data_IF_520383701632
#
_entry.id   IF_520383701632
#
_cell.length_a   1.000
_cell.length_b   1.000
_cell.length_c   1.000
_cell.angle_alpha   90.00
_cell.angle_beta   90.00
_cell.angle_gamma   90.00
#
_symmetry.space_group_name_H-M   'P 1'
#
loop_
_entity.id
_entity.type
_entity.pdbx_description
1 polymer ?
#
# COMPACT_ATOMS: atom_id res chain seq x y z
N UNK A 1 -10.62 26.36 -17.66
CA UNK A 1 -9.54 25.08 -17.32
C UNK A 1 -8.51 25.11 -15.83
N UNK A 2 -8.61 24.56 -15.04
CA UNK A 2 -8.45 24.34 -13.32
C UNK A 2 -7.33 23.90 -13.48
N UNK A 3 -5.70 24.09 -13.73
CA UNK A 3 -4.91 22.96 -13.30
C UNK A 3 -4.29 23.23 -11.93
N UNK A 4 -4.52 21.73 -11.13
CA UNK A 4 -4.37 21.79 -9.78
C UNK A 4 -3.31 20.91 -9.52
N UNK A 5 -2.70 21.46 -8.35
CA UNK A 5 -1.57 20.56 -8.10
C UNK A 5 -1.59 19.76 -6.41
N UNK A 6 -0.59 19.42 -5.93
CA UNK A 6 -0.81 19.18 -3.99
C UNK A 6 -1.05 17.58 -4.31
N UNK A 7 -1.81 17.05 -5.02
CA UNK A 7 -2.48 15.37 -5.27
C UNK A 7 -1.87 14.74 -6.31
N UNK A 8 -1.08 13.64 -5.84
CA UNK A 8 0.03 13.11 -7.23
C UNK A 8 -1.04 11.90 -7.93
N UNK A 9 -1.82 11.58 -7.54
CA UNK A 9 -2.78 11.50 -8.51
C UNK A 9 -3.65 11.78 -9.65
N UNK A 10 -3.24 11.21 -10.92
CA UNK A 10 -4.10 12.17 -11.93
C UNK A 10 -5.71 11.36 -12.29
N UNK A 11 -6.19 12.73 -11.57
CA UNK A 11 -7.80 12.64 -11.74
C UNK A 11 -8.33 13.86 -12.55
N UNK A 12 -10.08 13.89 -12.97
CA UNK A 12 -10.57 14.62 -13.01
C UNK A 12 -11.64 15.10 -11.83
N UNK A 13 -11.61 16.24 -11.62
CA UNK A 13 -12.73 16.49 -10.27
C UNK A 13 -13.39 17.24 -10.44
N UNK A 14 -13.65 17.94 -12.17
CA UNK A 14 -14.77 18.47 -12.47
C UNK A 14 -14.91 18.79 -13.74
N UNK A 15 -15.63 17.96 -14.84
CA UNK A 15 -16.22 18.58 -16.28
C UNK A 15 -16.44 20.11 -16.41
N UNK A 16 -17.07 20.81 -15.57
CA UNK A 16 -17.46 22.00 -16.02
C UNK A 16 -17.45 22.51 -14.37
N UNK A 17 -16.27 23.71 -13.83
CA UNK A 17 -15.48 23.78 -14.87
C UNK A 17 -14.60 22.82 -14.83
N UNK A 18 -14.09 22.60 -16.02
CA UNK A 18 -12.59 21.76 -16.35
C UNK A 18 -11.67 21.76 -15.63
N UNK A 19 -11.43 20.95 -14.51
CA UNK A 19 -10.49 20.78 -13.57
C UNK A 19 -10.09 19.58 -13.22
N UNK A 20 -8.39 19.75 -13.04
CA UNK A 20 -7.62 17.87 -13.04
C UNK A 20 -6.67 18.61 -12.07
N UNK A 21 -6.29 17.37 -11.37
CA UNK A 21 -4.81 16.99 -10.91
C UNK A 21 -3.96 16.01 -11.95
N UNK A 22 -2.91 16.32 -12.74
CA UNK A 22 -2.04 16.22 -13.59
C UNK A 22 -1.13 14.93 -12.60
N UNK A 23 -1.51 14.61 -11.27
CA UNK A 23 -0.11 13.73 -10.58
C UNK A 23 1.30 14.15 -10.59
N UNK A 24 1.44 13.16 -10.52
CA UNK A 24 3.28 13.43 -10.69
C UNK A 24 3.82 12.50 -11.81
N UNK A 25 5.37 12.84 -12.51
CA UNK A 25 5.41 12.71 -13.87
C UNK A 25 6.06 11.06 -13.37
N UNK A 26 6.62 10.79 -12.48
CA UNK A 26 7.23 9.87 -11.57
C UNK A 26 6.97 9.54 -10.26
N UNK A 27 6.35 7.69 -10.47
CA UNK A 27 6.08 7.50 -9.03
C UNK A 27 7.41 7.49 -7.85
N UNK A 28 7.48 8.26 -6.86
CA UNK A 28 8.24 8.83 -5.93
C UNK A 28 9.00 7.20 -5.23
N UNK A 29 7.47 6.43 -4.50
CA UNK A 29 7.63 5.49 -3.66
C UNK A 29 6.84 4.45 -3.72
N UNK A 30 6.66 3.61 -3.07
CA UNK A 30 5.38 1.71 -3.50
C UNK A 30 3.80 2.83 -3.23
N UNK A 31 3.41 3.57 -2.79
CA UNK A 31 2.19 4.00 -2.04
C UNK A 31 1.75 4.64 -3.05
N UNK A 32 2.43 4.93 -4.64
CA UNK A 32 2.31 6.15 -5.69
C UNK A 32 2.71 4.95 -6.94
N UNK A 33 2.02 3.77 -7.12
CA UNK A 33 1.51 2.62 -7.84
C UNK A 33 0.87 3.59 -8.74
N UNK A 34 0.56 2.70 -10.12
CA UNK A 34 -0.14 2.85 -10.87
C UNK A 34 0.92 3.93 -12.22
N UNK A 35 -0.25 4.29 -13.30
CA UNK A 35 0.31 5.20 -14.54
C UNK A 35 0.77 6.57 -13.60
N UNK A 36 1.84 6.88 -14.22
CA UNK A 36 2.31 8.39 -14.24
C UNK A 36 2.62 8.92 -15.15
N UNK A 37 2.37 10.58 -15.15
CA UNK A 37 2.74 11.18 -16.49
C UNK A 37 2.40 13.02 -15.95
N UNK A 38 1.59 13.50 -17.53
CA UNK A 38 1.51 14.84 -17.45
C UNK A 38 0.16 14.67 -18.58
N UNK A 39 -0.67 15.98 -18.17
CA UNK A 39 -1.81 16.27 -19.09
C UNK A 39 -1.39 16.99 -20.16
N UNK A 40 -1.47 16.92 -21.19
CA UNK A 40 -1.51 17.81 -21.97
C UNK A 40 -3.41 18.70 -22.43
N UNK A 41 -3.66 19.48 -22.26
CA UNK A 41 -4.46 20.19 -22.47
C UNK A 41 -4.85 20.79 -23.89
N UNK A 42 -5.77 21.42 -24.28
CA UNK A 42 -5.91 21.68 -25.49
C UNK A 42 -6.93 22.52 -25.60
N UNK A 43 -7.45 24.12 -25.83
CA UNK A 43 -7.81 25.09 -25.03
C UNK A 43 -8.33 25.74 -26.40
N UNK A 44 -9.24 25.77 -27.22
CA UNK A 44 -10.24 26.24 -27.98
C UNK A 44 -10.98 27.70 -27.84
N UNK A 45 -11.19 28.61 -28.39
CA UNK A 45 -12.12 29.66 -28.50
C UNK A 45 -13.51 28.92 -28.39
N UNK A 46 -14.34 28.86 -27.84
CA UNK A 46 -15.89 28.24 -27.91
C UNK A 46 -15.98 27.15 -27.46
N UNK A 47 -14.84 26.22 -27.21
CA UNK A 47 -14.79 24.53 -27.33
C UNK A 47 -14.84 24.39 -25.49
N UNK A 48 -15.09 23.35 -25.45
CA UNK A 48 -14.78 22.73 -23.94
C UNK A 48 -12.83 22.40 -24.11
N UNK A 49 -12.32 22.28 -23.29
CA UNK A 49 -10.93 21.91 -22.67
C UNK A 49 -10.79 20.42 -23.45
N UNK A 50 -10.10 19.77 -24.18
CA UNK A 50 -9.46 18.81 -24.38
C UNK A 50 -8.41 18.59 -23.20
N UNK A 51 -8.42 17.25 -22.55
CA UNK A 51 -7.35 16.83 -22.08
C UNK A 51 -7.31 15.31 -21.88
N UNK A 52 -5.90 14.97 -22.61
CA UNK A 52 -4.89 13.84 -22.69
C UNK A 52 -3.86 13.45 -21.48
N UNK A 53 -3.87 12.14 -21.29
CA UNK A 53 -2.83 11.99 -20.27
C UNK A 53 -1.98 11.28 -21.43
N UNK A 54 -0.43 11.91 -20.84
CA UNK A 54 1.17 11.34 -21.45
C UNK A 54 1.46 10.63 -20.49
N UNK A 55 1.97 9.25 -20.44
CA UNK A 55 2.14 8.58 -19.55
C UNK A 55 4.12 8.81 -19.66
N UNK A 56 4.50 9.21 -18.50
CA UNK A 56 6.21 9.70 -18.63
C UNK A 56 6.74 9.10 -17.75
N UNK A 57 6.16 8.15 -16.79
CA UNK A 57 6.88 7.20 -15.73
C UNK A 57 8.28 5.99 -16.69
N UNK A 58 8.93 6.27 -16.58
CA UNK A 58 10.19 5.03 -16.85
C UNK A 58 10.06 3.59 -16.50
N UNK A 59 9.87 3.59 -14.77
CA UNK A 59 9.58 2.72 -13.96
C UNK A 59 8.10 2.93 -13.53
N UNK A 60 7.40 1.84 -13.07
CA UNK A 60 6.50 1.28 -11.89
C UNK A 60 6.87 0.82 -10.48
N UNK A 61 5.90 1.40 -9.26
CA UNK A 61 5.27 0.32 -8.10
C UNK A 61 4.64 -0.79 -8.65
N UNK A 62 4.97 -1.34 -8.03
CA UNK A 62 3.86 -2.74 -8.14
C UNK A 62 3.37 -3.40 -7.16
N UNK A 63 2.29 -3.98 -6.67
CA UNK A 63 2.27 -5.00 -5.61
C UNK A 63 1.71 -5.96 -6.25
N UNK A 64 2.35 -7.55 -5.25
CA UNK A 64 2.17 -8.95 -5.98
C UNK A 64 2.12 -9.58 -4.75
N UNK A 65 0.76 -10.29 -4.91
CA UNK A 65 0.27 -11.23 -4.48
C UNK A 65 0.10 -12.53 -4.61
N UNK A 66 0.93 -13.60 -3.63
CA UNK A 66 1.57 -15.19 -4.01
C UNK A 66 0.75 -15.57 -2.73
N UNK A 67 -0.18 -16.73 -2.97
CA UNK A 67 -0.45 -17.59 -1.85
C UNK A 67 0.89 -18.43 -2.19
N UNK A 68 1.30 -18.41 -0.35
CA UNK A 68 2.03 -19.90 -0.45
C UNK A 68 1.27 -20.97 -0.07
N UNK A 69 1.77 -21.87 -0.06
CA UNK A 69 1.06 -23.14 0.85
C UNK A 69 2.08 -24.03 1.89
N UNK A 70 1.85 -24.36 2.74
CA UNK A 70 2.95 -25.18 4.14
C UNK A 70 3.45 -26.13 3.31
N UNK A 71 3.36 -26.49 2.03
CA UNK A 71 3.74 -27.81 1.22
C UNK A 71 5.41 -27.34 0.71
N UNK A 72 4.69 -25.62 0.35
CA UNK A 72 6.16 -25.14 -0.67
C UNK A 72 7.30 -25.07 0.53
N UNK A 73 8.30 -25.82 -0.23
CA UNK A 73 9.71 -25.10 0.45
C UNK A 73 10.68 -24.34 0.37
N UNK A 74 11.34 -23.39 1.10
CA UNK A 74 11.91 -22.27 0.93
C UNK A 74 13.03 -22.45 -0.05
N UNK A 75 13.23 -23.71 -0.21
CA UNK A 75 14.45 -23.92 -1.60
C UNK A 75 13.73 -23.48 -2.41
N UNK A 76 12.60 -24.05 -2.87
CA UNK A 76 11.97 -23.94 -4.47
C UNK A 76 11.30 -23.11 -4.28
N UNK A 77 10.74 -21.74 -3.36
CA UNK A 77 10.22 -20.54 -3.49
C UNK A 77 10.41 -19.56 -3.81
N UNK A 78 12.14 -19.18 -4.28
CA UNK A 78 12.38 -18.54 -5.06
C UNK A 78 12.39 -18.43 -6.54
N UNK A 79 11.94 -19.84 -6.84
CA UNK A 79 11.58 -20.01 -8.61
C UNK A 79 10.71 -20.09 -8.59
N UNK A 80 9.45 -20.07 -7.22
CA UNK A 80 7.86 -20.01 -7.72
C UNK A 80 7.70 -18.34 -7.61
N UNK A 81 8.06 -17.64 -6.98
CA UNK A 81 8.01 -16.37 -7.37
C UNK A 81 8.53 -15.73 -8.42
N UNK A 82 9.76 -16.46 -9.05
CA UNK A 82 10.00 -15.57 -10.16
C UNK A 82 9.19 -15.78 -11.15
N UNK A 83 8.88 -17.10 -11.24
CA UNK A 83 7.57 -17.62 -12.17
C UNK A 83 6.09 -16.57 -12.37
N UNK A 84 5.78 -16.56 -10.84
CA UNK A 84 4.41 -15.22 -10.37
C UNK A 84 4.70 -14.14 -11.00
N UNK A 85 5.53 -13.68 -11.16
CA UNK A 85 6.18 -12.24 -11.01
C UNK A 85 5.33 -11.40 -12.55
N UNK A 86 4.94 -10.62 -12.64
CA UNK A 86 4.89 -9.69 -14.15
C UNK A 86 5.85 -9.93 -15.18
N UNK A 87 5.71 -10.11 -16.33
CA UNK A 87 6.91 -9.51 -17.69
C UNK A 87 6.62 -8.31 -17.80
N UNK A 88 6.80 -6.99 -17.47
CA UNK A 88 6.43 -5.71 -17.48
C UNK A 88 7.24 -5.21 -18.70
N UNK A 89 6.64 -3.94 -19.77
CA UNK A 89 7.46 -3.99 -20.96
C UNK A 89 8.30 -2.69 -20.24
N UNK A 90 8.23 -2.35 -19.08
CA UNK A 90 9.24 -1.50 -18.42
C UNK A 90 9.58 -1.72 -17.47
N UNK A 91 10.85 -0.93 -16.38
CA UNK A 91 11.22 -1.16 -15.12
C UNK A 91 9.81 -1.01 -13.95
N UNK A 92 9.51 -2.49 -13.42
CA UNK A 92 8.85 -2.31 -12.33
C UNK A 92 9.82 -2.80 -11.33
N UNK A 93 9.57 -2.00 -10.06
CA UNK A 93 9.19 -2.39 -8.73
C UNK A 93 8.34 -2.80 -7.86
N UNK A 94 8.45 -4.07 -7.50
CA UNK A 94 7.98 -4.60 -6.55
C UNK A 94 7.98 -4.90 -5.48
N UNK A 95 6.49 -4.95 -4.42
CA UNK A 95 6.32 -5.34 -3.28
C UNK A 95 5.84 -6.67 -3.33
N UNK A 96 6.43 -7.98 -2.68
CA UNK A 96 5.69 -9.13 -2.87
C UNK A 96 4.91 -9.34 -1.15
N UNK A 97 3.52 -9.98 -1.55
CA UNK A 97 3.65 -10.16 -0.44
C UNK A 97 3.01 -11.56 -0.97
N UNK A 98 3.48 -12.41 0.79
CA UNK A 98 3.43 -13.91 0.82
C UNK A 98 2.05 -14.14 1.38
N UNK A 99 1.32 -14.93 1.08
CA UNK A 99 -0.02 -14.78 1.44
C UNK A 99 -0.16 -16.04 2.44
N UNK A 100 0.20 -16.77 3.58
CA UNK A 100 0.45 -17.93 4.51
C UNK A 100 -0.72 -18.00 5.25
N UNK A 101 -0.85 -19.11 6.06
CA UNK A 101 -2.30 -19.36 6.70
C UNK A 101 -1.57 -19.06 8.43
N UNK A 102 -0.53 -19.19 8.67
CA UNK A 102 0.65 -19.13 9.51
C UNK A 102 1.93 -18.34 9.35
N UNK A 103 2.80 -17.46 10.99
CA UNK A 103 3.64 -17.02 10.36
C UNK A 103 4.99 -18.13 10.10
N UNK A 104 5.84 -18.54 8.93
CA UNK A 104 6.29 -19.33 9.04
C UNK A 104 8.12 -18.18 8.74
N UNK A 105 8.14 -17.17 8.06
CA UNK A 105 9.11 -16.66 7.97
C UNK A 105 9.81 -15.76 8.82
N UNK A 106 10.60 -15.82 9.29
CA UNK A 106 11.63 -14.74 9.82
C UNK A 106 11.89 -13.48 8.75
N UNK A 107 12.12 -12.64 9.40
CA UNK A 107 12.81 -11.31 8.66
C UNK A 107 13.74 -11.48 7.84
N UNK A 108 14.80 -12.32 8.70
CA UNK A 108 16.20 -12.83 7.76
C UNK A 108 15.63 -13.63 6.84
N UNK A 109 15.03 -14.24 6.89
CA UNK A 109 14.33 -15.45 5.79
C UNK A 109 14.10 -14.68 4.59
N UNK A 110 13.27 -13.77 4.77
CA UNK A 110 11.96 -12.75 3.73
C UNK A 110 13.68 -11.84 2.88
N UNK A 111 14.03 -11.39 3.76
CA UNK A 111 15.68 -10.72 3.38
C UNK A 111 16.51 -11.82 2.28
N UNK A 112 17.03 -12.89 2.87
CA UNK A 112 17.74 -13.91 2.20
C UNK A 112 17.06 -14.11 1.18
N UNK A 113 15.62 -14.71 1.28
CA UNK A 113 14.91 -14.70 -0.23
C UNK A 113 14.85 -13.79 -0.92
N UNK A 114 14.68 -12.43 -0.88
CA UNK A 114 14.34 -10.99 -1.83
C UNK A 114 15.66 -11.28 -2.41
N UNK A 115 16.68 -11.48 -1.95
CA UNK A 115 18.66 -11.52 -2.61
C UNK A 115 18.79 -12.54 -3.44
N UNK A 116 18.39 -14.03 -3.35
CA UNK A 116 17.83 -14.78 -4.15
C UNK A 116 17.45 -15.06 -5.13
N UNK A 117 16.05 -13.58 -5.54
CA UNK A 117 14.88 -13.76 -6.16
C UNK A 117 16.06 -12.40 -6.96
N UNK A 118 16.09 -11.71 -6.60
CA UNK A 118 16.86 -10.69 -7.69
C UNK A 118 18.33 -11.11 -8.10
N UNK A 119 18.64 -12.12 -7.39
CA UNK A 119 20.03 -12.95 -8.52
C UNK A 119 18.92 -13.52 -10.03
N UNK A 120 18.07 -14.28 -9.46
CA UNK A 120 17.95 -15.13 -10.92
C UNK A 120 17.16 -13.62 -11.80
N UNK A 121 16.53 -12.83 -11.72
CA UNK A 121 15.77 -11.90 -11.78
C UNK A 121 16.95 -11.37 -13.05
N UNK A 122 18.13 -11.32 -12.59
CA UNK A 122 19.10 -10.86 -13.18
C UNK A 122 19.76 -11.82 -14.03
N UNK A 123 19.79 -12.68 -13.90
CA UNK A 123 20.49 -13.67 -14.83
C UNK A 123 19.22 -13.70 -15.97
N UNK A 124 18.15 -13.68 -15.52
CA UNK A 124 16.96 -13.69 -16.72
C UNK A 124 16.44 -12.01 -17.58
N UNK A 125 17.77 -11.25 -17.25
CA UNK A 125 17.69 -9.87 -17.33
C UNK A 125 15.74 -9.54 -17.31
N UNK A 126 15.52 -9.40 -16.17
CA UNK A 126 14.17 -9.37 -16.21
C UNK A 126 14.45 -7.73 -15.85
N UNK A 127 12.87 -7.25 -16.11
CA UNK A 127 12.84 -5.90 -15.95
C UNK A 127 12.58 -5.31 -14.58
N UNK A 128 11.92 -6.52 -13.52
CA UNK A 128 11.53 -6.49 -12.27
C UNK A 128 12.60 -6.42 -11.54
N UNK A 129 12.43 -5.61 -10.29
CA UNK A 129 13.33 -5.50 -9.12
C UNK A 129 12.46 -5.82 -8.15
N UNK A 130 12.58 -6.90 -7.04
CA UNK A 130 11.69 -7.37 -5.76
C UNK A 130 12.69 -6.02 -4.96
N UNK A 131 11.70 -5.02 -4.24
CA UNK A 131 12.45 -4.04 -3.04
C UNK A 131 12.09 -4.85 -1.71
N UNK A 132 10.85 -5.53 -1.75
CA UNK A 132 10.87 -5.97 -0.51
C UNK A 132 9.99 -7.60 -0.39
N UNK A 133 10.05 -8.35 0.48
CA UNK A 133 9.34 -9.54 0.46
C UNK A 133 8.29 -9.19 1.47
N UNK A 134 7.17 -9.80 2.00
CA UNK A 134 6.60 -9.36 3.53
C UNK A 134 5.60 -10.74 3.50
N UNK A 135 5.37 -11.43 4.50
CA UNK A 135 4.57 -12.29 4.76
C UNK A 135 3.13 -11.50 5.48
N UNK A 136 2.43 -12.06 5.38
CA UNK A 136 0.78 -11.67 5.43
C UNK A 136 -0.30 -12.69 5.78
N UNK A 137 0.18 -13.09 7.11
CA UNK A 137 -0.93 -13.92 7.14
C UNK A 137 -2.61 -13.60 7.72
N UNK A 138 -2.92 -15.08 6.87
CA UNK A 138 -4.74 -14.93 6.37
C UNK A 138 -5.32 -15.46 7.79
N UNK A 139 -4.91 -16.54 8.83
CA UNK A 139 -5.77 -16.74 9.31
C UNK A 139 -5.69 -15.95 10.72
N UNK A 140 -6.79 -15.34 11.24
CA UNK A 140 -6.92 -14.66 12.49
C UNK A 140 -6.11 -15.79 13.63
N UNK A 141 -5.26 -14.86 14.79
CA UNK A 141 -4.79 -15.27 15.74
C UNK A 141 -5.90 -16.08 16.56
N UNK A 142 -6.02 -16.76 16.51
CA UNK A 142 -6.90 -17.37 17.75
C UNK A 142 -6.51 -17.20 18.69
N UNK A 143 -6.80 -15.67 19.13
CA UNK A 143 -6.69 -15.39 20.95
C UNK A 143 -7.11 -16.47 21.64
N UNK A 144 -6.85 -16.93 22.89
CA UNK A 144 -7.65 -17.47 23.59
C UNK A 144 -8.90 -16.86 24.32
N UNK A 145 -9.97 -17.60 24.28
CA UNK A 145 -11.60 -16.97 24.52
C UNK A 145 -12.56 -16.27 23.52
N UNK A 146 -12.45 -17.02 22.21
CA UNK A 146 -13.44 -16.61 21.50
C UNK A 146 -13.93 -15.45 21.22
N UNK A 147 -13.45 -14.50 20.66
CA UNK A 147 -13.80 -13.17 19.93
C UNK A 147 -12.55 -13.04 19.00
N UNK A 148 -13.01 -13.58 18.12
CA UNK A 148 -12.69 -13.63 16.46
C UNK A 148 -12.12 -11.15 16.47
N UNK A 149 -11.37 -11.15 17.23
CA UNK A 149 -10.96 -9.25 16.90
C UNK A 149 -10.29 -9.04 15.60
N UNK A 150 -10.35 -9.65 14.68
CA UNK A 150 -9.61 -9.54 13.42
C UNK A 150 -10.36 -9.64 12.03
N UNK A 151 -11.79 -9.39 12.40
CA UNK A 151 -12.57 -9.52 11.26
C UNK A 151 -13.50 -7.83 10.77
N UNK A 152 -13.32 -6.84 11.84
CA UNK A 152 -13.62 -5.60 11.75
C UNK A 152 -13.32 -4.43 11.88
N UNK A 153 -11.90 -4.91 12.35
CA UNK A 153 -11.60 -3.24 12.61
C UNK A 153 -11.21 -2.70 11.16
N UNK A 154 -12.22 -1.95 11.28
CA UNK A 154 -12.11 -1.30 9.54
C UNK A 154 -10.88 -0.67 9.73
N UNK A 155 -10.33 -0.83 8.13
CA UNK A 155 -8.98 0.05 7.70
C UNK A 155 -8.78 1.62 7.91
N UNK A 156 -10.47 2.52 8.61
CA UNK A 156 -10.81 3.08 8.56
C UNK A 156 -9.97 3.86 9.52
N UNK A 157 -9.94 3.03 10.68
CA UNK A 157 -9.71 3.82 12.29
C UNK A 157 -7.89 4.00 12.12
N UNK A 158 -7.46 2.79 11.44
CA UNK A 158 -5.88 2.85 10.95
C UNK A 158 -5.37 4.14 10.37
N UNK A 159 -6.70 4.40 8.53
CA UNK A 159 -6.12 5.39 8.14
C UNK A 159 -6.20 6.77 8.96
N UNK A 160 -7.19 6.86 9.90
CA UNK A 160 -7.64 8.32 10.41
C UNK A 160 -6.29 8.48 11.54
N UNK A 161 -6.23 7.48 12.26
CA UNK A 161 -4.10 7.35 12.58
C UNK A 161 -3.36 7.83 11.91
N UNK A 162 -3.13 6.83 10.84
CA UNK A 162 -2.10 7.67 9.88
C UNK A 162 -2.32 8.87 9.26
N UNK A 163 -3.54 9.20 9.17
CA UNK A 163 -4.03 11.07 8.28
C UNK A 163 -3.38 12.02 9.84
N UNK A 164 -3.57 11.11 10.88
CA UNK A 164 -3.46 12.49 12.11
C UNK A 164 -1.98 11.96 12.19
N UNK A 165 -0.52 11.30 11.73
CA UNK A 165 -0.03 11.34 12.16
C UNK A 165 0.95 11.75 11.11
N UNK A 166 0.48 11.72 9.61
CA UNK A 166 1.00 12.71 8.68
C UNK A 166 0.40 14.53 7.78
N UNK A 167 -0.24 14.71 9.33
CA UNK A 167 -0.86 16.05 9.21
C UNK A 167 0.00 16.57 9.96
N UNK A 168 0.52 16.21 11.25
CA UNK A 168 1.50 16.72 11.84
C UNK A 168 2.91 16.74 11.69
N UNK A 169 3.48 17.29 11.35
CA UNK A 169 5.05 17.43 10.62
C UNK A 169 5.61 18.37 12.12
N UNK A 170 5.63 17.89 13.04
CA UNK A 170 6.27 18.86 14.14
C UNK A 170 6.64 17.78 15.15
N UNK A 171 7.83 18.17 15.18
CA UNK A 171 8.81 16.94 16.31
C UNK A 171 7.92 17.05 17.75
N UNK A 172 7.37 18.23 18.04
CA UNK A 172 6.96 18.20 19.57
C UNK A 172 5.60 17.74 19.89
N UNK A 173 5.04 17.17 18.44
CA UNK A 173 3.74 16.02 19.04
C UNK A 173 3.84 14.71 18.83
N UNK A 174 4.99 14.47 17.36
CA UNK A 174 5.78 13.06 17.84
C UNK A 174 6.10 12.77 19.20
N UNK A 175 6.98 13.48 20.21
CA UNK A 175 7.25 13.47 21.23
C UNK A 175 6.43 13.22 22.70
N UNK A 176 5.37 14.26 22.12
CA UNK A 176 4.21 13.88 23.36
C UNK A 176 3.16 13.01 22.76
N UNK A 177 3.02 12.08 21.36
CA UNK A 177 2.24 10.93 21.08
C UNK A 177 3.12 9.68 21.80
N UNK A 178 4.48 9.79 22.09
CA UNK A 178 5.59 8.66 22.46
C UNK A 178 5.50 8.78 24.16
N UNK A 179 5.08 9.61 24.59
CA UNK A 179 4.77 9.57 26.36
C UNK A 179 3.77 8.20 26.75
N UNK A 180 4.36 7.64 27.89
CA UNK A 180 3.84 6.46 28.21
C UNK A 180 2.27 6.77 28.77
N UNK A 181 1.97 7.54 29.45
CA UNK A 181 0.63 8.29 29.63
C UNK A 181 -0.39 8.58 28.78
N UNK A 182 0.90 8.96 27.90
CA UNK A 182 -0.69 9.76 26.63
C UNK A 182 -1.00 8.03 25.68
N UNK A 183 -0.07 7.29 25.96
CA UNK A 183 -0.25 6.03 24.78
C UNK A 183 -0.75 5.30 25.45
N UNK A 184 -1.42 5.33 26.74
CA UNK A 184 -2.12 4.64 27.95
C UNK A 184 -3.44 5.28 28.06
N UNK A 185 -3.71 6.46 27.82
CA UNK A 185 -4.95 7.15 27.30
C UNK A 185 -5.87 6.80 26.24
N UNK A 186 -4.78 6.97 25.38
CA UNK A 186 -5.22 6.54 23.81
C UNK A 186 -5.70 5.56 23.50
N UNK A 187 -4.92 4.49 24.32
CA UNK A 187 -5.25 3.00 24.12
C UNK A 187 -6.45 2.26 25.18
N UNK A 188 -6.96 3.59 26.39
CA UNK A 188 -8.06 3.41 27.04
C UNK A 188 -9.28 3.90 26.39
N UNK A 189 -8.83 4.72 25.61
CA UNK A 189 -10.07 5.35 24.97
C UNK A 189 -10.37 4.42 23.69
N UNK A 190 -9.39 4.25 23.33
CA UNK A 190 -9.83 3.22 21.90
C UNK A 190 -10.82 1.95 22.54
N UNK A 191 -10.42 1.27 23.58
CA UNK A 191 -10.80 0.39 24.33
C UNK A 191 -12.22 0.50 24.50
N UNK A 192 -12.53 1.70 25.38
CA UNK A 192 -13.84 2.33 26.01
C UNK A 192 -14.88 2.42 24.70
N UNK A 193 -14.13 3.21 23.30
CA UNK A 193 -14.89 3.00 21.75
C UNK A 193 -14.94 1.80 21.64
N UNK A 194 -14.45 0.83 21.53
CA UNK A 194 -14.48 -0.65 21.00
C UNK A 194 -15.99 -1.36 21.58
N UNK A 195 -15.66 -1.07 23.17
CA UNK A 195 -16.67 -1.86 23.73
C UNK A 195 -18.17 -1.46 23.74
N UNK A 196 -17.92 0.17 23.61
CA UNK A 196 -19.20 0.91 22.95
C UNK A 196 -20.29 0.51 22.28
N UNK A 197 -18.93 0.20 20.99
CA UNK A 197 -19.49 -0.38 19.90
C UNK A 197 -20.30 -1.69 19.66
N UNK A 198 -20.02 -2.31 20.88
CA UNK A 198 -20.03 -4.11 21.04
C UNK A 198 -21.26 -3.81 21.80
N UNK A 199 -21.29 -3.53 22.51
CA UNK A 199 -22.81 -3.53 23.83
C UNK A 199 -24.12 -2.76 23.12
N UNK A 200 -23.72 -2.22 21.80
CA UNK A 200 -25.19 -1.26 21.31
C UNK A 200 -25.98 -2.60 20.48
N UNK A 201 -24.97 -3.71 19.94
CA UNK A 201 -25.85 -5.19 19.05
C UNK A 201 -26.23 -5.75 19.79
N UNK A 202 -26.52 -5.80 21.08
CA UNK A 202 -27.17 -6.84 21.53
C UNK A 202 -28.70 -6.86 21.59
N UNK A 203 -29.48 -5.46 21.37
CA UNK A 203 -30.80 -4.53 21.00
C UNK A 203 -31.43 -4.87 20.05
N UNK A 204 -30.98 -6.07 19.04
CA UNK A 204 -31.77 -5.24 17.75
C UNK A 204 -31.87 -6.67 17.05
#
# INVERSE_FOLDING_TARGET
YWALGHIHTCQEISSQPCAWYSGTTQGADRKESGPKGALLVEILPGKAPEVRFIETSTMDWTEVELAISETDRLETLPYLIVEALPNPSKRSLVTLHLRTEESIYSREDLKQLTEVVNGLLEEKRSLVTVMSIREQVTKPLRGASGISLVGDVDASLFSEMEIAKSGFSNQLMSDFLQKEDVQEEIHERALRLLEARFSGREEG
#
